data_IF_971191027900
#
_entry.id   IF_971191027900
#
_cell.length_a   1.000
_cell.length_b   1.000
_cell.length_c   1.000
_cell.angle_alpha   90.00
_cell.angle_beta   90.00
_cell.angle_gamma   90.00
#
_symmetry.space_group_name_H-M   'P 1'
#
loop_
_entity.id
_entity.type
_entity.pdbx_description
1 polymer ?
#
# COMPACT_ATOMS: atom_id res chain seq x y z
N UNK A 1 -6.07 -9.85 -4.53
CA UNK A 1 -5.58 -10.92 -3.41
C UNK A 1 -4.83 -10.21 -2.87
N UNK A 2 -3.73 -10.02 -3.36
CA UNK A 2 -2.20 -10.11 -3.17
C UNK A 2 -2.28 -8.54 -2.17
N UNK A 3 -2.56 -7.96 -2.43
CA UNK A 3 -2.67 -6.43 -1.88
C UNK A 3 -3.76 -6.60 -0.52
N UNK A 4 -4.58 -7.46 -0.28
CA UNK A 4 -5.06 -7.52 0.55
C UNK A 4 -4.42 -8.50 1.96
N UNK A 5 -3.92 -9.50 1.49
CA UNK A 5 -2.66 -10.41 2.06
C UNK A 5 -1.45 -8.95 2.77
N UNK A 6 -0.86 -8.58 1.82
CA UNK A 6 0.11 -7.25 2.27
C UNK A 6 -0.56 -6.67 3.36
N UNK A 7 -1.92 -6.30 2.87
CA UNK A 7 -2.50 -5.33 4.19
C UNK A 7 -2.37 -6.11 5.67
N UNK A 8 -2.87 -7.41 5.86
CA UNK A 8 -2.85 -7.83 6.66
C UNK A 8 -1.62 -8.40 7.10
N UNK A 9 -0.41 -8.76 6.37
CA UNK A 9 0.69 -8.80 6.72
C UNK A 9 1.80 -7.29 7.79
N UNK A 10 1.34 -6.42 6.86
CA UNK A 10 1.62 -4.81 7.27
C UNK A 10 0.68 -4.68 8.83
N UNK A 11 -0.30 -5.33 9.18
CA UNK A 11 -0.85 -4.84 10.36
C UNK A 11 -1.00 -6.50 11.47
N UNK A 12 0.00 -7.41 11.31
CA UNK A 12 0.49 -8.43 11.89
C UNK A 12 -0.73 -9.46 11.96
N UNK A 13 -1.95 -9.33 11.20
CA UNK A 13 -2.99 -9.72 11.20
C UNK A 13 -3.12 -11.16 10.55
N UNK A 14 -2.45 -12.26 11.09
CA UNK A 14 -2.13 -13.60 10.79
C UNK A 14 -2.68 -14.40 10.73
N UNK A 15 -4.18 -13.97 10.89
CA UNK A 15 -5.40 -15.30 10.47
C UNK A 15 -5.31 -15.36 9.04
N UNK A 16 -5.56 -16.44 8.89
CA UNK A 16 -5.70 -17.39 7.28
C UNK A 16 -4.98 -16.79 6.76
N UNK A 17 -3.72 -15.88 6.95
CA UNK A 17 -3.06 -15.52 5.61
C UNK A 17 -2.38 -17.13 4.73
N UNK A 18 -2.25 -18.38 5.26
CA UNK A 18 -1.75 -19.17 4.60
C UNK A 18 -2.46 -19.67 3.53
N UNK A 19 -3.81 -19.58 3.70
CA UNK A 19 -5.13 -19.98 3.11
C UNK A 19 -5.32 -19.26 1.94
N UNK A 20 -4.89 -17.96 2.41
CA UNK A 20 -4.79 -16.35 1.46
C UNK A 20 -4.12 -16.58 0.25
N UNK A 21 -2.76 -17.01 0.44
CA UNK A 21 -1.63 -17.18 -0.39
C UNK A 21 -1.99 -18.53 -0.56
N UNK A 22 -2.32 -19.75 -0.34
CA UNK A 22 -2.78 -21.09 -1.50
C UNK A 22 -3.94 -20.33 -2.31
N UNK A 23 -4.55 -19.83 -1.84
CA UNK A 23 -5.80 -19.25 -2.95
C UNK A 23 -5.41 -18.27 -3.85
N UNK A 24 -4.32 -17.45 -3.64
CA UNK A 24 -3.43 -16.48 -4.41
C UNK A 24 -2.82 -17.36 -5.82
N UNK A 25 -1.83 -18.02 -5.06
CA UNK A 25 -1.17 -19.58 -5.35
C UNK A 25 -1.74 -19.98 -6.48
N UNK A 26 -3.13 -20.80 -6.73
CA UNK A 26 -4.17 -21.49 -7.37
C UNK A 26 -4.86 -20.70 -8.29
N UNK A 27 -4.76 -19.37 -8.66
CA UNK A 27 -5.55 -18.36 -9.60
C UNK A 27 -4.18 -17.72 -10.39
N UNK A 28 -3.16 -17.65 -9.54
CA UNK A 28 -1.78 -17.53 -10.62
C UNK A 28 -1.77 -18.63 -11.61
N UNK A 29 -1.61 -19.27 -10.82
CA UNK A 29 -0.83 -20.71 -11.99
C UNK A 29 -1.84 -20.82 -12.67
N UNK A 30 -3.15 -20.20 -13.39
CA UNK A 30 -3.43 -20.33 -14.69
C UNK A 30 -3.47 -19.39 -15.57
N UNK A 31 -3.11 -18.33 -15.13
CA UNK A 31 -2.75 -16.92 -15.69
C UNK A 31 -0.89 -16.55 -15.72
N UNK A 32 -0.32 -16.69 -16.61
CA UNK A 32 1.30 -16.21 -16.57
C UNK A 32 1.55 -15.14 -16.31
N UNK A 33 1.34 -14.01 -16.04
CA UNK A 33 1.58 -12.76 -15.97
C UNK A 33 2.70 -12.85 -14.62
N UNK A 34 4.00 -12.22 -15.16
CA UNK A 34 5.37 -11.82 -14.00
C UNK A 34 4.67 -10.64 -12.96
N UNK A 35 3.65 -9.86 -13.26
CA UNK A 35 3.64 -9.34 -12.04
C UNK A 35 2.98 -10.03 -10.96
N UNK A 36 2.05 -10.83 -11.21
CA UNK A 36 1.60 -11.82 -10.38
C UNK A 36 2.03 -12.85 -9.72
N UNK A 37 2.78 -13.17 -10.07
CA UNK A 37 4.07 -14.33 -9.80
C UNK A 37 5.07 -13.82 -8.50
N UNK A 38 5.56 -12.72 -9.28
CA UNK A 38 6.39 -11.40 -8.36
C UNK A 38 5.61 -11.20 -7.14
N UNK A 39 4.31 -10.86 -7.18
CA UNK A 39 3.57 -10.73 -6.14
C UNK A 39 3.11 -11.95 -5.02
N UNK A 40 2.74 -13.17 -5.42
CA UNK A 40 2.98 -14.39 -4.44
C UNK A 40 3.99 -14.58 -4.18
N UNK A 41 5.59 -14.82 -4.71
CA UNK A 41 6.34 -14.79 -4.20
C UNK A 41 7.09 -13.84 -2.84
N UNK A 42 6.12 -12.72 -3.33
CA UNK A 42 6.92 -11.42 -2.39
C UNK A 42 5.80 -11.68 -1.12
N UNK A 43 4.66 -11.94 -1.33
CA UNK A 43 3.73 -12.24 -0.10
C UNK A 43 4.05 -13.56 0.23
N UNK A 44 5.04 -14.63 -0.09
CA UNK A 44 5.71 -15.79 0.48
C UNK A 44 6.72 -15.68 1.06
N UNK A 45 7.75 -14.59 0.93
CA UNK A 45 8.73 -13.99 1.20
C UNK A 45 8.32 -13.27 2.55
N UNK A 46 7.38 -12.24 2.44
CA UNK A 46 7.37 -11.59 3.61
C UNK A 46 6.46 -12.54 4.76
N UNK A 47 5.70 -13.44 4.58
CA UNK A 47 4.66 -14.23 5.22
C UNK A 47 5.83 -15.20 5.82
N UNK A 48 7.01 -15.45 5.19
CA UNK A 48 8.38 -16.16 6.40
C UNK A 48 9.20 -15.48 7.25
N UNK A 49 9.01 -13.99 6.98
CA UNK A 49 9.94 -13.31 7.17
C UNK A 49 9.07 -13.14 8.91
N UNK A 50 7.91 -13.06 8.95
CA UNK A 50 6.81 -12.88 9.92
C UNK A 50 6.85 -14.01 11.10
N UNK A 51 6.49 -15.29 10.33
CA UNK A 51 6.93 -16.51 11.12
C UNK A 51 7.98 -16.79 11.09
N UNK A 52 9.56 -15.99 11.48
CA UNK A 52 10.75 -16.21 12.04
C UNK A 52 10.87 -17.44 11.10
N UNK A 53 10.89 -17.69 10.10
CA UNK A 53 11.53 -19.08 8.90
C UNK A 53 12.84 -18.03 8.22
N UNK A 54 13.26 -17.64 8.79
CA UNK A 54 14.59 -17.04 8.17
C UNK A 54 15.15 -17.05 6.46
N UNK A 55 15.58 -18.64 6.91
CA UNK A 55 16.15 -19.31 6.04
C UNK A 55 15.28 -19.26 4.32
N UNK A 56 13.73 -19.54 4.75
CA UNK A 56 13.14 -19.99 3.68
C UNK A 56 12.56 -18.71 3.24
N UNK A 57 12.53 -17.58 4.10
CA UNK A 57 12.38 -16.27 3.56
C UNK A 57 13.27 -15.84 2.59
N UNK A 58 14.67 -16.01 2.91
CA UNK A 58 15.49 -15.94 2.20
C UNK A 58 15.54 -16.26 0.43
N UNK A 59 15.03 -17.70 0.80
CA UNK A 59 15.20 -18.03 -1.08
C UNK A 59 13.98 -17.30 -1.64
N UNK A 60 12.94 -16.91 -1.01
CA UNK A 60 11.70 -16.38 -1.63
C UNK A 60 12.65 -14.99 -1.91
N UNK A 61 12.82 -14.32 -1.18
CA UNK A 61 13.24 -13.41 -1.39
C UNK A 61 14.35 -13.34 -2.93
N UNK A 62 15.28 -14.39 -2.84
CA UNK A 62 16.15 -14.86 -4.10
C UNK A 62 15.28 -14.96 -5.17
N UNK A 63 14.16 -15.22 -5.22
CA UNK A 63 12.77 -15.15 -6.24
C UNK A 63 12.21 -14.36 -6.86
N UNK A 64 12.37 -13.98 -6.04
CA UNK A 64 11.70 -12.28 -6.25
C UNK A 64 12.51 -11.30 -7.15
N UNK A 65 13.76 -11.73 -6.28
CA UNK A 65 15.07 -10.48 -7.70
C UNK A 65 15.07 -11.23 -9.24
N UNK A 66 15.47 -12.39 -9.08
CA UNK A 66 15.48 -12.98 -10.25
C UNK A 66 14.08 -12.73 -11.23
N UNK A 67 12.72 -12.75 -10.70
CA UNK A 67 11.95 -12.20 -11.43
C UNK A 67 11.92 -10.51 -11.91
N UNK A 68 12.04 -10.10 -10.77
CA UNK A 68 12.93 -8.54 -11.32
C UNK A 68 13.81 -8.07 -12.15
N UNK A 69 15.08 -8.89 -12.39
CA UNK A 69 15.70 -9.43 -13.68
C UNK A 69 15.26 -9.47 -14.54
N UNK A 70 14.54 -10.40 -14.61
CA UNK A 70 14.03 -10.99 -16.10
C UNK A 70 13.07 -9.88 -16.59
N UNK A 71 12.13 -9.08 -15.39
CA UNK A 71 10.89 -8.08 -16.25
C UNK A 71 11.11 -7.05 -15.86
N UNK A 72 12.54 -6.37 -15.30
CA UNK A 72 12.82 -4.86 -15.32
C UNK A 72 11.51 -3.62 -14.84
N UNK A 73 10.17 -4.62 -14.00
CA UNK A 73 9.57 -3.94 -13.25
C UNK A 73 10.16 -2.36 -12.68
N UNK A 74 9.85 -1.15 -13.16
CA UNK A 74 10.47 0.29 -11.79
C UNK A 74 10.35 -0.16 -10.38
N UNK A 75 9.20 -0.56 -9.60
CA UNK A 75 9.11 -0.41 -8.48
C UNK A 75 9.78 -1.65 -7.71
N UNK A 76 9.76 -3.26 -8.25
CA UNK A 76 10.08 -3.99 -8.01
C UNK A 76 11.11 -4.24 -7.06
N UNK A 77 12.73 -3.72 -7.47
CA UNK A 77 13.22 -3.62 -6.72
C UNK A 77 13.47 -2.72 -5.26
N UNK A 78 12.83 -1.70 -4.93
CA UNK A 78 12.12 -1.06 -4.08
C UNK A 78 11.10 -1.98 -3.02
N UNK A 79 10.41 -2.99 -3.64
CA UNK A 79 9.62 -3.69 -3.02
C UNK A 79 10.72 -4.97 -2.28
N UNK A 80 12.08 -4.84 -2.78
CA UNK A 80 12.72 -6.06 -2.80
C UNK A 80 13.24 -5.64 -1.53
N UNK A 81 14.20 -4.13 -1.98
CA UNK A 81 14.78 -3.87 -0.55
C UNK A 81 13.97 -3.70 0.70
N UNK A 82 12.24 -3.27 0.68
CA UNK A 82 11.47 -3.38 2.07
C UNK A 82 11.81 -4.93 2.45
N UNK A 83 11.81 -5.73 1.48
CA UNK A 83 12.04 -7.25 2.02
C UNK A 83 12.87 -7.58 2.73
N UNK A 84 13.90 -6.76 2.16
CA UNK A 84 15.54 -7.13 2.88
C UNK A 84 15.20 -6.50 4.75
N UNK A 85 14.79 -5.04 4.56
CA UNK A 85 14.69 -4.69 5.54
C UNK A 85 13.97 -5.46 6.77
N UNK A 86 13.29 -6.04 6.28
CA UNK A 86 11.99 -6.55 7.21
C UNK A 86 13.02 -7.94 7.48
N UNK A 87 13.82 -8.56 6.92
CA UNK A 87 14.59 -9.48 7.03
C UNK A 87 15.67 -9.50 7.69
N UNK A 88 16.21 -8.11 7.72
CA UNK A 88 17.76 -7.74 8.58
C UNK A 88 17.12 -7.09 9.98
N UNK A 89 15.64 -6.73 9.96
CA UNK A 89 14.76 -6.59 11.18
C UNK A 89 14.76 -7.93 11.87
N UNK A 90 14.22 -8.85 11.46
CA UNK A 90 14.36 -10.10 12.22
C UNK A 90 15.32 -11.16 12.31
N UNK A 91 16.32 -11.04 11.51
CA UNK A 91 17.46 -11.50 11.83
C UNK A 91 18.44 -10.68 12.86
N UNK A 92 17.83 -9.48 13.19
CA UNK A 92 18.68 -8.22 14.33
C UNK A 92 20.01 -7.68 13.76
N UNK A 93 19.81 -8.02 12.04
CA UNK A 93 20.71 -7.03 11.77
C UNK A 93 20.57 -5.44 11.30
N UNK A 94 20.17 -4.65 12.72
CA UNK A 94 19.56 -3.66 12.78
C UNK A 94 20.18 -2.18 11.79
N UNK A 95 21.72 -2.64 11.48
CA UNK A 95 22.15 -1.19 11.09
C UNK A 95 22.15 -1.55 9.74
N UNK A 96 21.89 -2.66 8.93
CA UNK A 96 22.02 -3.21 7.52
C UNK A 96 20.13 -3.08 7.01
N UNK A 97 19.15 -2.94 8.44
CA UNK A 97 18.08 -2.83 8.46
C UNK A 97 17.85 -1.39 8.15
N UNK A 98 18.51 -0.31 8.87
CA UNK A 98 18.32 1.16 8.73
C UNK A 98 18.85 1.74 7.48
N UNK A 99 20.13 1.38 7.12
CA UNK A 99 20.75 1.65 6.12
C UNK A 99 19.39 1.24 4.84
N UNK A 100 19.13 0.15 4.65
CA UNK A 100 18.03 -0.35 3.82
C UNK A 100 16.91 0.30 3.79
N UNK A 101 16.45 1.40 4.64
CA UNK A 101 15.42 2.00 5.12
C UNK A 101 15.45 3.20 4.81
N UNK A 102 16.71 3.98 5.51
CA UNK A 102 17.21 5.09 4.63
C UNK A 102 17.35 5.57 2.85
N UNK A 103 18.00 4.10 2.52
CA UNK A 103 17.53 4.18 0.86
C UNK A 103 16.66 4.52 0.61
N UNK A 104 15.35 3.51 1.11
CA UNK A 104 14.17 3.29 0.33
C UNK A 104 13.78 4.83 0.62
N UNK A 105 13.47 5.58 1.60
CA UNK A 105 13.35 6.55 1.61
C UNK A 105 14.09 8.28 0.91
N UNK A 106 15.37 7.49 0.68
CA UNK A 106 15.90 8.55 -0.46
C UNK A 106 15.23 8.61 -1.75
N UNK A 107 14.48 7.26 -1.98
CA UNK A 107 13.84 7.20 -3.70
C UNK A 107 12.27 7.46 -3.51
N UNK A 108 12.05 7.60 -1.83
CA UNK A 108 10.14 7.83 -1.87
C UNK A 108 10.18 9.24 -1.19
N UNK A 109 11.01 10.03 -0.95
CA UNK A 109 10.76 11.48 -0.06
C UNK A 109 9.71 12.08 -0.98
N UNK A 110 9.78 11.91 -2.18
CA UNK A 110 8.71 12.79 -3.13
C UNK A 110 7.82 12.27 -3.20
N UNK A 111 6.93 11.27 -2.73
CA UNK A 111 5.61 10.52 -2.95
C UNK A 111 4.93 10.21 -1.14
N UNK A 112 4.37 11.71 -1.64
CA UNK A 112 3.23 11.45 -0.21
C UNK A 112 2.39 10.00 -0.14
N UNK A 113 3.14 9.42 0.33
CA UNK A 113 2.16 7.76 0.12
C UNK A 113 2.33 7.15 1.53
N UNK A 114 1.29 6.12 1.81
CA UNK A 114 1.22 5.32 2.54
C UNK A 114 2.09 4.20 3.00
N UNK A 115 3.37 4.06 1.68
CA UNK A 115 4.67 3.15 1.68
C UNK A 115 5.32 3.51 2.26
N UNK A 116 5.89 5.12 2.30
CA UNK A 116 6.70 6.09 2.99
C UNK A 116 6.11 6.37 4.17
N UNK A 117 4.90 6.05 4.82
CA UNK A 117 4.39 5.72 6.18
C UNK A 117 4.95 4.82 7.02
N UNK A 118 4.74 3.82 6.21
CA UNK A 118 5.33 2.58 6.55
C UNK A 118 6.48 2.40 7.18
N UNK A 119 8.01 2.66 5.92
CA UNK A 119 9.44 3.32 5.91
C UNK A 119 9.49 3.62 7.35
N UNK A 120 8.94 4.74 7.09
CA UNK A 120 8.85 5.88 8.04
C UNK A 120 9.31 5.23 10.28
N UNK A 121 7.67 4.57 10.33
CA UNK A 121 7.23 3.75 10.96
C UNK A 121 8.79 2.52 11.72
N UNK A 122 8.60 1.71 10.35
CA UNK A 122 9.94 0.58 10.85
C UNK A 122 11.28 1.10 10.92
N UNK A 123 11.38 2.52 10.57
CA UNK A 123 12.99 2.98 10.95
C UNK A 123 12.84 3.61 12.98
N UNK A 124 11.92 4.12 13.27
CA UNK A 124 11.52 4.05 14.39
C UNK A 124 11.62 3.34 15.40
N UNK A 125 10.91 2.20 15.01
CA UNK A 125 10.94 0.80 15.51
C UNK A 125 12.40 0.18 15.37
N UNK A 126 13.17 0.16 14.86
CA UNK A 126 14.60 -0.66 14.41
C UNK A 126 15.51 0.45 15.39
N UNK A 127 15.39 2.08 15.38
CA UNK A 127 16.33 2.94 16.83
C UNK A 127 15.13 2.44 18.18
N UNK A 128 14.41 1.98 18.62
CA UNK A 128 13.84 1.51 19.51
C UNK A 128 14.62 -0.08 20.16
N UNK A 129 14.82 -0.78 18.85
CA UNK A 129 15.28 -2.06 19.26
C UNK A 129 16.88 -1.85 19.32
N UNK A 130 17.09 -0.65 18.69
CA UNK A 130 18.69 -0.74 19.13
C UNK A 130 19.39 0.19 20.63
N UNK A 131 17.93 0.42 21.19
CA UNK A 131 17.96 1.35 22.09
C UNK A 131 18.42 3.04 22.37
N UNK A 132 18.61 3.23 20.77
CA UNK A 132 18.90 4.56 20.95
C UNK A 132 17.37 5.47 21.08
N UNK A 133 17.46 5.61 22.05
CA UNK A 133 16.47 6.38 22.57
C UNK A 133 15.58 7.43 22.06
N UNK A 134 16.51 8.79 21.75
CA UNK A 134 16.66 9.93 21.33
C UNK A 134 16.12 9.98 19.69
N UNK A 135 17.24 8.95 18.97
CA UNK A 135 16.96 9.22 17.77
C UNK A 135 15.76 8.21 17.61
N UNK A 136 14.88 7.51 18.29
CA UNK A 136 14.08 6.70 18.33
C UNK A 136 12.71 7.88 18.49
N UNK A 137 12.36 8.98 19.69
CA UNK A 137 12.01 9.68 19.71
C UNK A 137 11.80 10.75 18.32
N UNK A 138 12.97 11.43 17.67
CA UNK A 138 12.58 12.44 16.69
C UNK A 138 12.09 11.32 15.23
N UNK A 139 12.37 9.91 15.27
CA UNK A 139 12.02 9.37 14.08
C UNK A 139 10.35 9.19 14.27
N UNK A 140 10.10 8.53 15.62
CA UNK A 140 8.41 8.84 15.52
C UNK A 140 7.68 10.45 15.19
N UNK A 141 8.45 11.36 16.22
CA UNK A 141 7.87 12.86 15.69
C UNK A 141 8.14 12.97 14.23
N UNK A 142 8.32 12.23 13.30
CA UNK A 142 8.86 12.54 12.13
C UNK A 142 7.63 11.55 11.51
N UNK A 143 7.51 10.17 11.73
CA UNK A 143 6.60 10.05 11.91
C UNK A 143 5.30 10.14 11.75
N UNK A 144 4.84 10.81 12.75
CA UNK A 144 3.41 11.29 13.24
C UNK A 144 3.41 12.69 12.41
N UNK A 145 4.30 13.08 12.07
CA UNK A 145 3.77 14.60 11.34
C UNK A 145 3.85 14.34 9.76
N UNK A 146 3.85 13.25 9.19
CA UNK A 146 4.26 12.76 8.02
C UNK A 146 2.69 12.25 8.07
N UNK A 147 2.35 11.30 9.02
CA UNK A 147 1.09 10.35 9.27
C UNK A 147 0.12 11.75 9.37
N UNK A 148 -0.29 12.19 9.61
CA UNK A 148 -1.34 14.04 10.17
C UNK A 148 -1.47 14.64 8.56
N UNK A 149 -0.09 14.78 8.03
CA UNK A 149 -0.05 15.36 6.51
C UNK A 149 -0.77 14.51 5.22
N UNK A 150 -0.80 13.04 6.22
CA UNK A 150 -1.06 12.03 4.87
C UNK A 150 -2.82 12.54 5.13
N UNK A 151 -3.24 12.10 6.31
CA UNK A 151 -4.80 12.17 6.84
C UNK A 151 -5.57 13.33 6.26
N UNK A 152 -4.99 14.61 6.69
CA UNK A 152 -5.12 16.27 6.47
C UNK A 152 -5.34 15.84 4.61
N UNK A 153 -4.61 15.33 3.74
CA UNK A 153 -4.30 15.37 2.47
C UNK A 153 -5.87 13.99 1.85
N UNK A 154 -5.59 13.42 2.51
CA UNK A 154 -7.19 11.99 2.16
C UNK A 154 -8.71 12.98 2.76
N UNK A 155 -8.73 13.38 3.66
CA UNK A 155 -9.85 14.18 4.30
C UNK A 155 -10.50 15.12 3.61
N UNK A 156 -8.85 16.22 2.85
CA UNK A 156 -9.62 17.10 1.77
C UNK A 156 -10.22 16.47 0.59
N UNK A 157 -9.56 14.95 -0.09
CA UNK A 157 -10.00 14.78 -1.08
C UNK A 157 -11.23 14.11 -1.07
N UNK A 158 -11.46 13.40 0.20
CA UNK A 158 -13.04 12.87 0.42
C UNK A 158 -13.88 14.18 0.23
N UNK A 159 -14.00 15.22 1.07
CA UNK A 159 -14.69 16.15 0.85
C UNK A 159 -15.04 16.60 -0.54
N UNK A 160 -13.83 16.82 -1.30
CA UNK A 160 -13.74 17.34 -2.30
C UNK A 160 -14.58 16.48 -3.78
N UNK A 161 -14.33 14.67 -3.47
CA UNK A 161 -15.26 13.64 -3.82
C UNK A 161 -17.12 13.75 -3.36
N UNK A 162 -17.10 14.27 -2.10
CA UNK A 162 -18.61 14.29 -1.83
C UNK A 162 -19.06 15.46 -2.93
N UNK A 163 -18.22 16.45 -2.33
CA UNK A 163 -18.94 17.72 -2.81
C UNK A 163 -19.48 17.77 -4.27
N UNK A 164 -18.34 17.42 -5.23
CA UNK A 164 -18.10 16.65 -6.87
C UNK A 164 -19.66 15.87 -7.08
N UNK A 165 -19.63 14.72 -6.13
CA UNK A 165 -21.22 14.05 -6.17
C UNK A 165 -22.10 14.88 -5.89
N UNK A 166 -22.57 15.62 -5.04
CA UNK A 166 -23.55 16.50 -4.49
C UNK A 166 -23.55 17.01 -6.01
N UNK A 167 -22.97 18.17 -6.75
CA UNK A 167 -23.10 18.92 -7.64
C UNK A 167 -23.28 17.98 -8.73
N UNK A 168 -23.24 16.79 -8.97
CA UNK A 168 -23.87 15.64 -9.78
C UNK A 168 -24.90 15.62 -9.86
N UNK A 169 -25.30 15.13 -8.68
CA UNK A 169 -27.00 14.78 -8.18
C UNK A 169 -27.81 16.01 -8.28
N UNK A 170 -27.15 17.10 -7.93
CA UNK A 170 -28.13 18.69 -8.03
C UNK A 170 -28.28 19.15 -9.45
N UNK A 171 -27.31 18.50 -10.25
CA UNK A 171 -27.51 19.08 -11.96
C UNK A 171 -28.53 17.81 -12.47
N UNK A 172 -28.41 16.75 -11.99
CA UNK A 172 -29.29 15.55 -12.54
C UNK A 172 -30.57 16.09 -12.30
N UNK A 173 -30.96 16.62 -10.95
CA UNK A 173 -32.04 17.18 -10.01
C UNK A 173 -32.78 18.11 -11.13
N UNK A 174 -32.35 19.42 -11.33
CA UNK A 174 -31.95 20.68 -11.58
C UNK A 174 -32.45 19.93 -13.49
N UNK A 175 -31.97 19.25 -14.60
CA UNK A 175 -32.67 18.62 -15.20
C UNK A 175 -34.00 18.23 -15.45
N UNK A 176 -34.20 17.16 -14.49
CA UNK A 176 -35.27 16.50 -14.39
C UNK A 176 -36.39 17.37 -14.28
N UNK A 177 -36.11 18.68 -13.53
CA UNK A 177 -37.25 19.70 -13.23
C UNK A 177 -37.02 20.61 -14.66
N UNK A 178 -36.18 21.09 -15.19
CA UNK A 178 -36.36 21.71 -16.64
C UNK A 178 -37.21 20.75 -17.43
N UNK A 179 -36.90 19.57 -17.80
CA UNK A 179 -37.90 18.37 -18.40
C UNK A 179 -39.43 18.39 -17.88
N UNK A 180 -39.51 18.49 -17.17
CA UNK A 180 -40.90 18.32 -16.65
C UNK A 180 -41.73 19.75 -16.94
N UNK A 181 -40.67 20.84 -16.58
CA UNK A 181 -41.52 22.17 -17.15
C UNK A 181 -41.91 22.04 -18.32
N UNK A 182 -40.93 21.82 -19.56
CA UNK A 182 -41.35 21.58 -20.65
C UNK A 182 -42.00 20.93 -21.29
N UNK A 183 -42.38 19.84 -21.09
CA UNK A 183 -43.41 19.07 -20.82
C UNK A 183 -44.95 19.39 -20.94
N UNK A 184 -44.91 20.07 -19.39
CA UNK A 184 -45.96 21.27 -19.03
C UNK A 184 -46.34 21.91 -19.93
N UNK A 185 -45.48 22.95 -20.31
CA UNK A 185 -45.55 23.86 -21.45
C UNK A 185 -45.81 23.26 -22.70
N UNK A 186 -45.58 21.83 -22.85
CA UNK A 186 -45.59 21.81 -24.80
C UNK A 186 -47.53 21.02 -24.58
N UNK A 187 -48.03 20.80 -23.16
CA UNK A 187 -49.20 20.17 -22.82
C UNK A 187 -49.77 20.94 -23.05
N UNK A 188 -49.61 22.16 -22.32
CA UNK A 188 -50.56 24.17 -22.83
C UNK A 188 -50.68 24.49 -24.01
N UNK A 189 -49.82 24.29 -25.06
CA UNK A 189 -49.49 24.77 -26.23
C UNK A 189 -50.80 23.66 -26.67
N UNK A 190 -50.73 22.82 -26.25
CA UNK A 190 -51.83 21.84 -27.38
C UNK A 190 -52.86 22.11 -27.37
N UNK A 191 -53.73 22.06 -25.72
CA UNK A 191 -54.57 22.61 -25.36
C UNK A 191 -55.60 23.83 -25.77
N UNK A 192 -54.65 24.76 -26.44
CA UNK A 192 -55.28 26.10 -26.66
C UNK A 192 -54.49 26.14 -27.96
#
# INVERSE_FOLDING_TARGET
>A
LSQFILTKLNYHQMTDIEDNIRELESVINKDTNPQDDFHLVYCQAFYRIQMHHLPEALNYIRQTEQISRQHQYPYFHLMIKYLYSRYYTESKEYTQALTTLDELLSHTKAANSYRSLQVLKDRAHILTLMGNSKEACEAYEIFNTYKDSLDAMNYIRQINELHTLYQIDKNELDNLNRQKTILYWSWFTILF
#
